data_IF_782659287882
#
_entry.id   IF_782659287882
#
_cell.length_a   1.000
_cell.length_b   1.000
_cell.length_c   1.000
_cell.angle_alpha   90.00
_cell.angle_beta   90.00
_cell.angle_gamma   90.00
#
_symmetry.space_group_name_H-M   'P 1'
#
loop_
_entity.id
_entity.type
_entity.pdbx_description
1 polymer ?
#
# COMPACT_ATOMS: atom_id res chain seq x y z
N UNK A 1 11.73 -14.55 -2.88
CA UNK A 1 11.77 -15.80 -1.99
C UNK A 1 12.82 -16.16 -1.10
N UNK A 2 12.70 -15.81 0.28
CA UNK A 2 13.18 -17.02 1.19
C UNK A 2 12.28 -16.80 2.20
N UNK A 3 11.26 -18.09 2.37
CA UNK A 3 9.70 -17.79 3.35
C UNK A 3 8.87 -18.19 2.36
N UNK A 4 7.65 -19.69 2.65
CA UNK A 4 6.74 -20.19 1.77
C UNK A 4 5.30 -19.56 2.16
N UNK A 5 4.78 -18.26 1.76
CA UNK A 5 3.52 -17.63 2.34
C UNK A 5 3.49 -16.44 1.07
N UNK A 6 3.02 -17.01 -0.18
CA UNK A 6 2.49 -16.41 -0.77
C UNK A 6 0.67 -15.96 -0.38
N UNK A 7 0.82 -14.59 -0.07
CA UNK A 7 -0.29 -13.85 0.30
C UNK A 7 -0.89 -13.47 -0.66
N UNK A 8 -1.85 -13.42 -1.61
CA UNK A 8 -2.93 -12.84 -2.51
C UNK A 8 -3.84 -12.30 -1.42
N UNK A 9 -4.26 -10.84 -1.68
CA UNK A 9 -5.06 -10.11 -1.37
C UNK A 9 -5.90 -10.11 -2.13
N UNK A 10 -7.16 -10.43 -2.07
CA UNK A 10 -8.45 -10.00 -3.26
C UNK A 10 -9.38 -9.10 -2.61
N UNK A 11 -9.23 -7.82 -2.82
CA UNK A 11 -10.03 -7.13 -2.18
C UNK A 11 -11.76 -6.72 -3.50
N UNK A 12 -12.58 -6.88 -3.01
CA UNK A 12 -13.89 -6.49 -3.53
C UNK A 12 -14.31 -4.94 -4.59
N UNK A 13 -14.91 -4.68 -5.09
CA UNK A 13 -14.78 -3.97 -5.63
C UNK A 13 -15.14 -2.23 -5.24
N UNK A 14 -16.48 -2.49 -3.68
CA UNK A 14 -16.31 -1.66 -2.66
C UNK A 14 -15.13 -0.76 -2.21
N UNK A 15 -14.36 -2.01 -2.02
CA UNK A 15 -12.98 -1.62 -1.24
C UNK A 15 -12.01 -0.62 -1.96
N UNK A 16 -12.10 -1.46 -3.24
CA UNK A 16 -11.00 -0.99 -4.12
C UNK A 16 -11.46 0.29 -4.47
N UNK A 17 -13.01 0.85 -4.38
CA UNK A 17 -13.46 2.56 -5.30
C UNK A 17 -12.53 3.14 -3.30
N UNK A 18 -12.89 2.53 -2.64
CA UNK A 18 -12.10 3.68 -0.95
C UNK A 18 -11.11 3.76 -1.09
N UNK A 19 -10.14 2.93 -1.67
CA UNK A 19 -8.58 2.53 -1.61
C UNK A 19 -8.48 3.57 -2.74
N UNK A 20 -8.67 3.78 -4.08
CA UNK A 20 -8.88 5.15 -4.86
C UNK A 20 -9.15 6.28 -4.88
N UNK A 21 -10.37 6.80 -4.05
CA UNK A 21 -10.47 7.60 -3.31
C UNK A 21 -9.54 8.18 -2.61
N UNK A 22 -8.91 7.42 -1.45
CA UNK A 22 -7.94 8.10 -0.81
C UNK A 22 -6.54 7.96 -1.41
N UNK A 23 -6.18 7.46 -2.37
CA UNK A 23 -5.39 7.26 -3.44
C UNK A 23 -5.36 8.74 -3.78
N UNK A 24 -6.27 9.19 -4.71
CA UNK A 24 -6.45 10.68 -5.30
C UNK A 24 -6.48 11.96 -4.13
N UNK A 25 -6.73 11.44 -3.62
CA UNK A 25 -6.83 12.52 -2.52
C UNK A 25 -5.80 12.37 -1.58
N UNK A 26 -5.32 11.86 -1.23
CA UNK A 26 -3.46 12.07 -1.21
C UNK A 26 -2.93 12.60 -1.94
N UNK A 27 -3.13 12.36 -2.90
CA UNK A 27 -2.08 12.92 -4.52
C UNK A 27 -2.55 14.59 -4.36
N UNK A 28 -4.02 14.82 -4.53
CA UNK A 28 -4.61 16.29 -4.57
C UNK A 28 -3.81 16.98 -2.96
N UNK A 29 -3.92 16.25 -1.93
CA UNK A 29 -3.55 17.49 -0.56
C UNK A 29 -2.14 17.62 -1.02
N UNK A 30 -1.41 16.88 -1.35
CA UNK A 30 0.32 17.18 -1.80
C UNK A 30 0.59 16.54 -2.52
N UNK A 31 1.07 16.96 -4.00
CA UNK A 31 1.37 16.44 -4.88
C UNK A 31 2.84 15.89 -4.99
N UNK A 32 3.89 16.63 -4.04
CA UNK A 32 5.05 15.39 -4.18
C UNK A 32 5.42 14.91 -2.73
N UNK A 33 3.66 14.08 -2.47
CA UNK A 33 4.41 12.89 -2.26
C UNK A 33 4.09 11.57 -2.89
N UNK A 34 4.49 10.67 -2.63
CA UNK A 34 4.61 9.51 -3.94
C UNK A 34 3.09 8.68 -2.62
N UNK A 35 2.06 8.42 -3.06
CA UNK A 35 0.58 7.80 -2.71
C UNK A 35 0.07 7.08 -3.83
N UNK A 36 -0.09 5.83 -3.25
CA UNK A 36 -0.06 4.49 -3.93
C UNK A 36 -0.94 3.29 -3.58
N UNK A 37 -1.82 2.90 -4.25
CA UNK A 37 -2.66 1.66 -3.83
C UNK A 37 -1.88 0.20 -4.03
N UNK A 38 -1.58 -0.85 -2.64
CA UNK A 38 -1.98 -2.24 -3.26
C UNK A 38 -0.44 -2.32 -3.40
N UNK A 39 0.71 -1.43 -3.09
CA UNK A 39 2.39 -1.26 -3.53
C UNK A 39 2.83 -2.33 -2.15
N UNK A 40 3.57 -3.38 -2.53
CA UNK A 40 4.11 -4.21 -1.71
C UNK A 40 5.62 -3.75 -1.27
N UNK A 41 5.64 -3.86 -0.30
CA UNK A 41 7.19 -3.10 0.21
C UNK A 41 7.53 -4.31 1.45
N UNK A 42 8.90 -4.25 1.19
CA UNK A 42 9.89 -5.15 1.63
C UNK A 42 10.39 -4.22 3.14
N UNK A 43 9.82 -4.18 4.01
CA UNK A 43 9.96 -3.33 5.45
C UNK A 43 10.82 -4.49 6.40
N UNK A 44 12.30 -4.07 6.92
CA UNK A 44 13.14 -5.31 7.28
C UNK A 44 12.98 -6.17 7.78
N UNK A 45 12.74 -6.98 6.47
CA UNK A 45 12.44 -8.30 5.76
C UNK A 45 11.36 -8.86 5.94
N UNK A 46 10.42 -7.92 6.46
CA UNK A 46 8.77 -8.61 6.43
C UNK A 46 8.41 -7.54 5.28
N UNK A 47 7.54 -8.43 4.37
CA UNK A 47 6.85 -8.48 3.40
C UNK A 47 5.49 -7.20 4.25
N UNK A 48 5.56 -5.76 3.60
CA UNK A 48 4.11 -4.97 3.84
C UNK A 48 3.37 -4.59 2.86
N UNK A 49 2.10 -4.86 2.49
CA UNK A 49 1.68 -4.13 1.52
C UNK A 49 -0.09 -3.59 2.53
N UNK A 50 0.30 -2.59 2.01
CA UNK A 50 -0.81 -1.39 2.80
C UNK A 50 -1.90 -1.49 1.40
N UNK A 51 -3.53 -1.01 1.70
CA UNK A 51 -4.05 -0.53 1.16
C UNK A 51 -3.83 0.66 0.20
N UNK A 52 -3.74 1.31 1.00
CA UNK A 52 -2.92 2.49 0.60
C UNK A 52 -1.87 2.74 1.28
N UNK A 53 -0.85 3.22 0.41
CA UNK A 53 0.40 3.86 0.84
C UNK A 53 0.60 5.18 1.09
N UNK A 54 1.17 6.20 1.89
CA UNK A 54 1.78 7.52 1.53
C UNK A 54 3.22 7.55 1.75
N UNK A 55 4.27 8.20 0.58
CA UNK A 55 5.76 8.28 1.70
C UNK A 55 5.77 10.05 1.24
N UNK A 56 6.50 10.93 2.20
CA UNK A 56 6.54 11.81 2.41
C UNK A 56 8.08 11.74 1.24
N UNK A 57 8.84 11.29 1.32
CA UNK A 57 9.79 11.02 0.14
C UNK A 57 9.95 10.24 -0.42
N UNK A 58 10.04 10.52 -1.85
CA UNK A 58 9.73 9.50 -2.75
C UNK A 58 10.92 7.91 -2.96
N UNK A 59 10.05 7.24 -2.71
CA UNK A 59 11.03 6.00 -3.01
C UNK A 59 11.77 5.77 -4.01
N UNK A 60 13.10 5.46 -4.16
CA UNK A 60 14.10 5.35 -5.77
C UNK A 60 13.07 4.65 -6.58
N UNK A 61 13.46 4.98 -8.04
CA UNK A 61 13.34 4.05 -8.90
C UNK A 61 13.06 2.74 -8.61
N UNK A 62 14.30 2.04 -7.81
CA UNK A 62 14.62 1.02 -7.94
C UNK A 62 13.35 0.09 -7.05
N UNK A 63 13.37 1.34 -6.08
CA UNK A 63 12.41 0.57 -5.01
C UNK A 63 10.88 0.31 -5.37
N UNK A 64 11.02 1.37 -6.33
CA UNK A 64 9.35 1.24 -6.93
C UNK A 64 9.50 0.27 -8.11
N UNK A 65 10.17 0.12 -8.32
CA UNK A 65 10.24 -1.37 -9.85
C UNK A 65 10.41 -2.69 -9.51
N UNK A 66 10.98 -2.61 -8.35
CA UNK A 66 12.01 -3.83 -7.69
C UNK A 66 11.63 -4.30 -6.33
N UNK A 67 10.61 -3.66 -5.55
CA UNK A 67 10.24 -3.40 -4.27
C UNK A 67 10.77 -4.87 -3.56
N UNK A 68 10.99 -5.92 -3.93
CA UNK A 68 10.76 -7.06 -3.23
C UNK A 68 12.56 -7.32 -3.68
N UNK A 69 13.58 -7.19 -4.05
CA UNK A 69 14.87 -6.98 -5.04
C UNK A 69 15.70 -6.01 -4.15
N UNK A 70 15.29 -4.63 -4.16
CA UNK A 70 15.22 -3.28 -2.95
C UNK A 70 14.41 -2.70 -1.99
N UNK A 71 14.74 -3.20 -0.79
CA UNK A 71 13.74 -2.52 0.08
C UNK A 71 13.38 -1.02 0.56
N UNK A 72 11.99 -1.21 0.31
CA UNK A 72 11.33 0.53 0.33
C UNK A 72 11.33 0.69 1.95
N UNK A 73 11.23 1.62 1.98
CA UNK A 73 10.99 2.78 3.14
C UNK A 73 9.72 2.38 3.58
N UNK A 74 9.42 2.18 5.11
CA UNK A 74 8.05 2.47 5.15
C UNK A 74 7.40 3.52 5.02
N UNK A 75 6.04 3.47 4.38
CA UNK A 75 5.02 4.51 3.93
C UNK A 75 5.14 5.17 5.65
N UNK A 76 4.93 6.66 5.33
CA UNK A 76 5.19 7.88 6.71
C UNK A 76 3.69 7.67 6.83
N UNK A 77 2.70 7.10 6.09
CA UNK A 77 1.10 6.91 6.15
C UNK A 77 0.95 5.51 5.89
N UNK A 78 0.06 4.49 6.90
CA UNK A 78 -0.31 3.09 6.52
C UNK A 78 -1.39 3.08 6.48
N UNK A 79 -1.89 2.79 5.70
CA UNK A 79 -3.71 3.12 5.56
C UNK A 79 -4.26 1.43 5.31
N UNK A 80 -5.31 0.50 5.87
CA UNK A 80 -5.68 -0.47 5.77
C UNK A 80 -7.22 -0.45 5.26
N UNK A 81 -7.96 -0.83 4.48
CA UNK A 81 -9.62 -0.68 4.80
C UNK A 81 -10.23 -2.20 4.90
N UNK A 82 -10.72 -1.84 6.11
CA UNK A 82 -11.55 -2.85 6.52
C UNK A 82 -13.27 -2.61 6.65
N UNK A 83 -13.90 -3.46 6.50
CA UNK A 83 -15.59 -3.51 6.61
C UNK A 83 -15.78 -3.85 8.38
N UNK A 84 -16.00 -2.97 9.22
CA UNK A 84 -16.81 -3.37 10.67
C UNK A 84 -17.67 -4.43 10.12
N UNK A 85 -17.30 -5.42 10.56
CA UNK A 85 -18.17 -6.45 10.59
C UNK A 85 -19.45 -6.03 11.61
N UNK A 86 -20.54 -4.92 11.35
CA UNK A 86 -21.43 -5.18 12.07
C UNK A 86 -22.27 -6.10 11.21
N UNK A 87 -23.38 -7.34 11.62
CA UNK A 87 -23.54 -7.76 10.96
C UNK A 87 -25.35 -7.18 9.94
N UNK A 88 -24.50 -6.33 9.36
CA UNK A 88 -25.62 -6.11 8.48
C UNK A 88 -25.32 -6.94 7.19
N UNK A 89 -26.86 -7.57 7.29
CA UNK A 89 -27.43 -8.98 6.87
C UNK A 89 -27.26 -8.91 5.00
#
# INVERSE_FOLDING_TARGET
MIGENLFIKIDGGNKTDIQGNLMISGKIYNQNWFVTQGTDCVMMGNQCKPDVGIWFIWPTYSQRHKPLANPCPPPDVYIEVFYNRDPDR
#
